data_IF_698734434341
#
_entry.id   IF_698734434341
#
_cell.length_a   1.000
_cell.length_b   1.000
_cell.length_c   1.000
_cell.angle_alpha   90.00
_cell.angle_beta   90.00
_cell.angle_gamma   90.00
#
_symmetry.space_group_name_H-M   'P 1'
#
loop_
_entity.id
_entity.type
_entity.pdbx_description
1 polymer ?
#
# COMPACT_ATOMS: atom_id res chain seq x y z
N UNK A 1 -10.11 -14.70 35.41
CA UNK A 1 -9.98 -13.42 34.58
C UNK A 1 -11.07 -13.58 33.23
N UNK A 2 -11.53 -14.44 32.31
CA UNK A 2 -12.51 -13.89 31.69
C UNK A 2 -13.97 -12.96 31.91
N UNK A 3 -14.03 -12.73 33.59
CA UNK A 3 -15.32 -11.91 33.91
C UNK A 3 -15.27 -10.59 33.97
N UNK A 4 -13.83 -10.15 34.22
CA UNK A 4 -13.45 -8.50 34.02
C UNK A 4 -13.36 -7.83 32.61
N UNK A 5 -12.93 -8.60 31.57
CA UNK A 5 -13.05 -8.23 30.33
C UNK A 5 -14.48 -7.75 29.90
N UNK A 6 -15.60 -8.83 30.12
CA UNK A 6 -16.88 -8.90 29.64
C UNK A 6 -17.79 -7.58 30.24
N UNK A 7 -17.04 -7.26 31.65
CA UNK A 7 -17.78 -6.03 32.68
C UNK A 7 -17.08 -4.41 31.86
N UNK A 8 -16.03 -4.54 31.65
CA UNK A 8 -15.76 -2.88 31.17
C UNK A 8 -15.77 -2.71 28.99
N UNK A 9 -16.30 -4.00 29.10
CA UNK A 9 -16.83 -3.98 27.62
C UNK A 9 -17.96 -3.10 27.16
N UNK A 10 -18.94 -3.43 28.25
CA UNK A 10 -20.57 -2.93 28.70
C UNK A 10 -20.77 -1.81 28.94
N UNK A 11 -19.26 -1.25 29.48
CA UNK A 11 -19.68 0.02 30.49
C UNK A 11 -19.25 1.05 29.37
N UNK A 12 -18.64 1.19 28.77
CA UNK A 12 -18.07 2.21 27.30
C UNK A 12 -19.49 2.14 26.59
N UNK A 13 -20.30 0.94 25.71
CA UNK A 13 -21.14 1.12 25.38
C UNK A 13 -22.61 2.38 25.63
N UNK A 14 -23.06 2.13 27.23
CA UNK A 14 -24.05 2.32 27.23
C UNK A 14 -24.24 4.16 27.21
N UNK A 15 -23.56 4.98 27.53
CA UNK A 15 -23.72 6.09 26.76
C UNK A 15 -23.85 6.40 25.53
N UNK A 16 -23.25 5.88 24.44
CA UNK A 16 -23.11 6.09 22.85
C UNK A 16 -24.98 5.39 22.78
N UNK A 17 -25.39 4.50 23.07
CA UNK A 17 -27.03 4.10 23.17
C UNK A 17 -27.96 4.64 23.58
N UNK A 18 -27.73 5.43 24.63
CA UNK A 18 -28.95 6.58 25.14
C UNK A 18 -28.54 7.74 24.34
N UNK A 19 -27.72 8.12 23.50
CA UNK A 19 -27.01 9.43 22.41
C UNK A 19 -27.80 9.25 21.28
N UNK A 20 -27.54 8.15 20.92
CA UNK A 20 -28.50 7.31 19.65
C UNK A 20 -30.18 7.59 19.38
N UNK A 21 -30.41 7.45 20.69
CA UNK A 21 -32.14 7.77 20.92
C UNK A 21 -32.51 8.83 21.09
N UNK A 22 -31.73 10.10 20.84
CA UNK A 22 -32.30 11.47 20.60
C UNK A 22 -32.23 12.08 19.28
N UNK A 23 -31.29 11.18 18.29
CA UNK A 23 -31.25 11.65 16.77
C UNK A 23 -32.33 11.46 16.06
N UNK A 24 -32.50 12.25 15.25
CA UNK A 24 -33.68 12.24 14.40
C UNK A 24 -33.37 10.93 13.25
N UNK A 25 -34.44 10.46 13.37
CA UNK A 25 -34.71 9.16 11.77
C UNK A 25 -33.86 9.61 10.57
N UNK A 26 -33.93 10.54 10.27
CA UNK A 26 -33.46 11.17 8.53
C UNK A 26 -31.75 11.27 9.06
N UNK A 27 -31.54 12.03 10.04
CA UNK A 27 -29.99 11.74 10.42
C UNK A 27 -29.12 10.24 10.66
N UNK A 28 -30.01 9.26 11.51
CA UNK A 28 -29.94 8.45 11.97
C UNK A 28 -29.42 7.63 10.30
N UNK A 29 -30.34 7.43 9.47
CA UNK A 29 -30.39 6.99 7.87
C UNK A 29 -28.82 7.44 7.08
N UNK A 30 -28.64 8.72 7.51
CA UNK A 30 -27.42 9.57 6.39
C UNK A 30 -26.57 8.71 7.13
N UNK A 31 -26.35 9.07 8.39
CA UNK A 31 -24.97 8.89 9.04
C UNK A 31 -24.57 6.94 9.18
N UNK A 32 -25.52 6.26 9.02
CA UNK A 32 -26.08 4.77 8.42
C UNK A 32 -24.92 4.54 7.24
N UNK A 33 -25.25 5.25 6.15
CA UNK A 33 -24.80 4.98 5.06
C UNK A 33 -23.48 6.16 4.75
N UNK A 34 -23.19 7.12 5.43
CA UNK A 34 -22.15 8.16 5.40
C UNK A 34 -20.93 7.62 5.58
N UNK A 35 -20.85 7.40 6.98
CA UNK A 35 -20.21 6.76 7.87
C UNK A 35 -19.20 5.42 7.06
N UNK A 36 -19.37 4.45 6.74
CA UNK A 36 -18.77 3.33 5.91
C UNK A 36 -18.19 3.89 4.71
N UNK A 37 -19.22 4.99 4.05
CA UNK A 37 -18.00 5.84 2.47
C UNK A 37 -17.02 6.50 2.93
N UNK A 38 -16.88 7.24 3.97
CA UNK A 38 -15.91 7.87 4.55
C UNK A 38 -14.95 7.33 4.84
N UNK A 39 -15.18 6.42 5.81
CA UNK A 39 -13.82 5.39 6.13
C UNK A 39 -13.36 4.67 4.57
N UNK A 40 -13.93 4.41 3.43
CA UNK A 40 -13.76 4.18 2.60
C UNK A 40 -12.85 4.96 1.40
N UNK A 41 -13.36 6.11 1.75
CA UNK A 41 -12.45 7.34 1.18
C UNK A 41 -11.42 7.71 2.03
N UNK A 42 -11.41 7.55 3.09
CA UNK A 42 -9.72 7.82 4.14
C UNK A 42 -8.92 6.58 3.75
N UNK A 43 -9.41 5.50 3.78
CA UNK A 43 -8.39 4.27 3.52
C UNK A 43 -7.94 4.30 1.66
N UNK A 44 -9.00 4.94 1.08
CA UNK A 44 -8.20 5.08 -0.19
C UNK A 44 -7.40 6.51 -0.41
N UNK A 45 -7.40 7.25 0.67
CA UNK A 45 -6.85 8.47 0.40
C UNK A 45 -5.14 8.08 0.79
N UNK A 46 -4.91 7.31 2.18
CA UNK A 46 -4.23 6.72 2.62
C UNK A 46 -3.05 5.93 1.50
N UNK A 47 -3.88 5.66 1.14
CA UNK A 47 -2.88 4.35 -0.09
C UNK A 47 -2.72 5.12 -1.15
N UNK A 48 -3.37 6.14 -1.49
CA UNK A 48 -2.74 7.25 -2.69
C UNK A 48 -1.64 7.70 -1.99
N UNK A 49 -1.19 8.45 -0.73
CA UNK A 49 -0.52 8.86 -0.24
C UNK A 49 0.69 7.61 -0.62
N UNK A 50 0.69 6.83 0.34
CA UNK A 50 2.15 5.48 0.11
C UNK A 50 2.44 5.06 -1.20
N UNK A 51 1.64 5.64 -2.25
CA UNK A 51 1.85 5.11 -3.68
C UNK A 51 3.06 6.50 -4.37
N UNK A 52 2.60 7.76 -3.82
CA UNK A 52 3.52 8.63 -4.45
C UNK A 52 4.45 8.62 -3.69
N UNK A 53 4.85 8.08 -2.39
CA UNK A 53 6.61 7.41 -1.73
C UNK A 53 6.95 6.77 -2.47
N UNK A 54 6.54 5.92 -3.79
CA UNK A 54 7.25 4.40 -4.29
C UNK A 54 7.86 5.52 -5.15
N UNK A 55 7.15 6.33 -5.71
CA UNK A 55 7.98 6.90 -6.89
C UNK A 55 9.72 7.05 -6.89
N UNK A 56 10.03 7.61 -5.87
CA UNK A 56 11.57 8.32 -5.42
C UNK A 56 12.27 6.53 -5.61
N UNK A 57 11.83 5.57 -4.89
CA UNK A 57 12.68 4.60 -4.58
C UNK A 57 12.71 3.56 -5.84
N UNK A 58 11.59 3.36 -6.52
CA UNK A 58 11.64 2.82 -8.38
C UNK A 58 13.02 3.33 -9.11
N UNK A 59 13.14 4.52 -8.61
CA UNK A 59 14.06 5.44 -9.36
C UNK A 59 15.50 4.99 -9.05
N UNK A 60 15.54 4.69 -7.84
CA UNK A 60 16.88 4.59 -7.00
C UNK A 60 17.47 3.40 -6.89
N UNK A 61 16.18 2.45 -7.36
CA UNK A 61 16.25 1.04 -7.28
C UNK A 61 17.37 0.36 -8.61
N UNK A 62 16.38 1.20 -9.65
CA UNK A 62 16.71 1.25 -11.17
C UNK A 62 17.81 1.39 -11.11
N UNK A 63 18.87 2.84 -10.99
CA UNK A 63 19.89 2.93 -11.16
C UNK A 63 20.53 2.25 -10.20
N UNK A 64 21.06 1.65 -9.08
CA UNK A 64 21.99 0.97 -8.25
C UNK A 64 21.88 -0.42 -9.38
N UNK A 65 21.03 -1.06 -9.97
CA UNK A 65 20.51 -2.37 -10.65
C UNK A 65 21.41 -1.42 -12.13
N UNK A 66 21.21 -0.62 -12.85
CA UNK A 66 22.05 0.24 -14.32
C UNK A 66 23.76 0.07 -13.68
N UNK A 67 23.49 0.48 -12.61
CA UNK A 67 25.67 0.76 -12.22
C UNK A 67 25.98 -0.85 -12.43
N UNK A 68 25.34 -1.45 -11.50
CA UNK A 68 25.40 -2.85 -11.34
C UNK A 68 25.61 -3.91 -12.90
N UNK A 69 24.64 -3.43 -13.73
CA UNK A 69 24.67 -3.98 -15.35
C UNK A 69 26.31 -3.31 -15.91
N UNK A 70 26.71 -2.47 -15.81
CA UNK A 70 27.37 -1.77 -16.04
C UNK A 70 28.99 -1.76 -16.01
N UNK A 71 29.10 -2.49 -14.58
CA UNK A 71 30.35 -2.40 -14.05
C UNK A 71 30.26 -3.92 -14.47
N UNK A 72 29.76 -5.06 -14.59
CA UNK A 72 29.49 -5.93 -15.38
C UNK A 72 29.85 -6.07 -16.69
N UNK A 73 29.21 -5.13 -17.43
CA UNK A 73 29.66 -4.73 -19.08
C UNK A 73 31.48 -4.76 -19.25
N UNK A 74 31.68 -3.75 -18.15
CA UNK A 74 33.06 -3.10 -18.03
C UNK A 74 34.13 -4.59 -17.76
N UNK A 75 33.87 -5.48 -16.62
CA UNK A 75 34.76 -6.65 -16.70
C UNK A 75 34.54 -7.56 -17.76
N UNK A 76 33.13 -7.69 -18.22
CA UNK A 76 33.47 -9.14 -19.49
C UNK A 76 33.70 -8.23 -20.73
N UNK A 77 34.07 -6.66 -20.95
CA UNK A 77 34.94 -6.05 -21.79
C UNK A 77 36.63 -6.60 -21.99
N UNK A 78 36.68 -6.06 -20.84
CA UNK A 78 38.35 -6.36 -20.12
C UNK A 78 38.59 -7.88 -20.23
N UNK A 79 38.06 -8.80 -19.59
CA UNK A 79 37.85 -10.17 -20.07
C UNK A 79 38.24 -11.14 -21.18
N UNK A 80 37.66 -10.36 -22.19
CA UNK A 80 37.19 -10.42 -23.58
C UNK A 80 38.67 -9.88 -24.07
N UNK A 81 38.84 -9.00 -23.95
CA UNK A 81 39.85 -8.33 -24.78
C UNK A 81 41.10 -8.99 -24.50
N UNK A 82 41.23 -9.09 -23.19
CA UNK A 82 42.65 -10.10 -22.51
C UNK A 82 42.72 -11.13 -23.05
N UNK A 83 41.56 -12.12 -23.18
CA UNK A 83 41.32 -13.53 -24.34
C UNK A 83 41.61 -13.16 -25.37
N UNK A 84 41.20 -12.61 -26.05
CA UNK A 84 41.32 -11.96 -27.73
C UNK A 84 42.86 -11.93 -27.98
N UNK A 85 43.85 -11.17 -27.19
CA UNK A 85 45.00 -10.44 -27.07
C UNK A 85 46.02 -11.93 -27.33
N UNK A 86 45.21 -12.80 -26.02
CA UNK A 86 46.45 -13.92 -25.60
C UNK A 86 45.73 -14.77 -26.78
N UNK A 87 44.32 -15.20 -27.17
CA UNK A 87 44.50 -15.66 -28.56
C UNK A 87 45.56 -15.79 -30.12
N UNK A 88 45.32 -14.28 -30.06
CA UNK A 88 46.05 -13.69 -30.88
C UNK A 88 47.40 -13.86 -30.94
N UNK A 89 48.38 -13.92 -29.66
CA UNK A 89 49.42 -13.97 -28.94
C UNK A 89 49.77 -15.92 -29.47
N UNK A 90 49.15 -16.30 -28.91
CA UNK A 90 49.21 -17.96 -29.50
C UNK A 90 48.80 -18.46 -30.62
N UNK A 91 47.48 -17.59 -31.61
CA UNK A 91 47.79 -18.79 -33.27
C UNK A 91 48.23 -17.51 -34.15
N UNK A 92 48.20 -16.39 -33.87
CA UNK A 92 48.69 -15.79 -34.98
C UNK A 92 47.95 -15.00 -35.63
N UNK A 93 46.33 -15.57 -35.32
CA UNK A 93 45.37 -15.14 -36.06
C UNK A 93 44.32 -13.73 -36.00
N UNK A 94 44.34 -13.01 -36.77
CA UNK A 94 43.47 -11.44 -36.61
C UNK A 94 42.28 -11.93 -36.09
N UNK A 95 41.59 -12.70 -36.48
CA UNK A 95 40.18 -12.73 -35.80
C UNK A 95 40.37 -12.95 -34.66
N UNK A 96 41.44 -13.22 -33.61
CA UNK A 96 41.01 -13.17 -32.17
C UNK A 96 41.27 -11.46 -31.80
N UNK A 97 41.78 -11.35 -32.64
CA UNK A 97 41.93 -9.53 -32.09
C UNK A 97 40.38 -8.36 -32.15
N UNK A 98 39.28 -9.24 -32.79
CA UNK A 98 38.15 -8.82 -32.74
C UNK A 98 37.36 -8.26 -31.31
N UNK A 99 37.28 -9.38 -30.36
CA UNK A 99 36.99 -8.57 -29.00
C UNK A 99 37.87 -7.63 -28.08
N UNK A 100 38.97 -7.76 -28.83
CA UNK A 100 40.19 -6.30 -28.07
C UNK A 100 39.68 -5.07 -28.97
N UNK A 101 39.35 -5.20 -30.61
CA UNK A 101 38.48 -4.29 -30.76
C UNK A 101 37.45 -3.85 -30.51
N UNK A 102 36.47 -4.27 -30.65
CA UNK A 102 35.48 -4.42 -29.67
C UNK A 102 35.38 -3.59 -28.13
N UNK A 103 35.82 -4.13 -27.60
CA UNK A 103 36.58 -3.66 -25.76
C UNK A 103 36.73 -1.91 -25.82
N UNK A 104 38.03 -1.62 -26.90
CA UNK A 104 38.72 -0.73 -26.85
C UNK A 104 37.41 0.21 -27.48
N UNK A 105 36.48 0.00 -28.19
CA UNK A 105 35.30 1.30 -29.04
C UNK A 105 34.27 1.06 -27.85
N UNK A 106 33.96 -0.04 -27.07
CA UNK A 106 32.60 0.11 -25.88
C UNK A 106 33.14 0.58 -24.50
N UNK A 107 34.65 0.35 -24.06
CA UNK A 107 34.93 0.80 -22.67
C UNK A 107 34.46 2.35 -22.55
N UNK A 108 34.82 3.15 -23.62
CA UNK A 108 34.71 4.99 -23.05
C UNK A 108 33.08 5.33 -22.63
N UNK A 109 32.29 4.11 -23.63
CA UNK A 109 30.81 4.69 -23.47
C UNK A 109 30.38 4.05 -22.29
N UNK A 110 30.94 2.84 -21.62
CA UNK A 110 30.32 2.08 -20.45
C UNK A 110 31.00 3.13 -19.31
N UNK A 111 32.11 3.30 -19.03
CA UNK A 111 32.93 4.50 -18.67
C UNK A 111 31.88 6.00 -18.13
N UNK A 112 31.48 6.29 -19.49
CA UNK A 112 30.92 7.36 -19.41
C UNK A 112 29.68 7.37 -19.00
N UNK A 113 28.44 6.06 -19.36
CA UNK A 113 27.20 5.70 -18.29
C UNK A 113 27.39 5.85 -16.79
N UNK A 114 28.64 5.24 -16.57
CA UNK A 114 28.92 4.72 -14.73
C UNK A 114 29.14 6.17 -14.54
N UNK A 115 29.92 7.08 -15.04
CA UNK A 115 30.03 8.36 -14.36
C UNK A 115 28.71 9.20 -14.59
N UNK A 116 27.57 8.99 -15.37
CA UNK A 116 26.51 9.87 -15.29
C UNK A 116 25.58 8.88 -14.10
N UNK A 117 25.81 7.93 -14.07
CA UNK A 117 24.80 7.51 -12.52
C UNK A 117 26.05 7.82 -11.18
N UNK A 118 26.64 8.01 -11.62
CA UNK A 118 27.62 8.14 -9.97
C UNK A 118 26.93 9.61 -9.54
N UNK A 119 27.09 10.28 -11.03
CA UNK A 119 26.69 12.01 -11.07
C UNK A 119 25.31 12.12 -10.33
N UNK A 120 23.93 11.31 -10.99
CA UNK A 120 22.86 11.53 -10.51
C UNK A 120 22.88 10.85 -8.93
N UNK A 121 23.81 10.29 -7.91
CA UNK A 121 23.46 10.19 -7.03
C UNK A 121 23.29 11.36 -5.66
N UNK A 122 22.33 10.75 -4.80
CA UNK A 122 21.87 11.60 -3.76
C UNK A 122 22.58 12.19 -2.98
N UNK A 123 23.05 13.34 -2.64
CA UNK A 123 24.14 13.31 -1.72
C UNK A 123 25.17 13.81 -2.12
N UNK A 124 26.09 14.45 -1.66
CA UNK A 124 26.96 15.05 -1.98
C UNK A 124 28.68 13.94 -1.65
N UNK A 125 28.39 13.75 -0.62
CA UNK A 125 29.69 12.41 -0.07
C UNK A 125 29.68 11.04 -1.03
N UNK A 126 28.06 10.46 -1.01
CA UNK A 126 28.78 9.64 -1.63
C UNK A 126 28.33 9.58 -3.59
N UNK A 127 28.53 10.63 -3.96
CA UNK A 127 28.82 10.95 -5.09
C UNK A 127 30.40 11.27 -5.47
N UNK A 128 30.76 11.59 -4.52
CA UNK A 128 32.14 12.00 -4.42
C UNK A 128 32.93 10.94 -4.48
N UNK A 129 32.69 9.76 -3.47
CA UNK A 129 32.84 8.74 -3.38
C UNK A 129 33.02 7.74 -4.80
N UNK A 130 31.83 8.00 -5.12
CA UNK A 130 31.57 6.88 -6.37
C UNK A 130 32.02 7.42 -7.44
N UNK A 131 32.57 8.63 -7.76
CA UNK A 131 33.19 9.10 -9.06
C UNK A 131 34.64 9.06 -8.64
N UNK A 132 35.38 9.25 -7.18
CA UNK A 132 36.76 8.69 -7.45
C UNK A 132 36.40 7.28 -7.54
N UNK A 133 35.67 5.79 -7.51
CA UNK A 133 36.03 5.15 -7.55
C UNK A 133 35.86 4.58 -9.47
N UNK A 134 34.80 5.30 -9.67
CA UNK A 134 34.89 5.29 -11.70
C UNK A 134 36.15 5.86 -12.06
N UNK A 135 37.12 6.78 -11.28
CA UNK A 135 38.26 7.19 -12.25
C UNK A 135 39.38 6.33 -12.26
N UNK A 136 39.29 5.47 -10.68
CA UNK A 136 40.42 4.31 -10.16
C UNK A 136 39.94 3.64 -11.44
N UNK A 137 38.73 2.68 -11.88
CA UNK A 137 38.59 2.29 -12.74
C UNK A 137 38.88 2.48 -14.34
N UNK A 138 38.62 3.39 -14.28
CA UNK A 138 39.18 3.96 -15.53
C UNK A 138 40.87 3.98 -15.63
N UNK A 139 41.38 4.67 -14.94
CA UNK A 139 43.05 4.58 -14.58
C UNK A 139 43.36 3.20 -14.83
N UNK A 140 42.95 1.55 -14.12
CA UNK A 140 43.14 0.61 -14.28
C UNK A 140 42.93 0.46 -15.83
N UNK A 141 41.43 0.14 -15.90
CA UNK A 141 40.99 -0.31 -17.57
C UNK A 141 42.34 0.42 -18.43
N UNK A 142 42.29 1.75 -18.19
CA UNK A 142 43.24 2.52 -19.28
C UNK A 142 44.81 1.61 -19.28
N UNK A 143 45.14 1.47 -18.20
CA UNK A 143 46.42 0.78 -18.17
C UNK A 143 46.48 -0.73 -18.37
N UNK A 144 45.52 -1.26 -18.05
CA UNK A 144 45.05 -2.66 -18.94
C UNK A 144 45.26 -2.61 -20.31
N UNK A 145 44.17 -1.97 -21.16
CA UNK A 145 44.44 -1.55 -22.46
C UNK A 145 45.23 -1.20 -23.39
N UNK A 146 46.69 -0.47 -22.30
CA UNK A 146 47.64 0.27 -22.95
C UNK A 146 48.64 -1.14 -23.23
N UNK A 147 48.50 -1.74 -22.17
CA UNK A 147 49.16 -3.22 -21.86
C UNK A 147 48.86 -4.34 -22.88
N UNK A 148 47.88 -4.90 -23.43
CA UNK A 148 46.82 -5.31 -24.01
C UNK A 148 47.87 -5.19 -25.17
N UNK A 149 47.50 -3.60 -26.12
CA UNK A 149 47.46 -2.75 -27.49
C UNK A 149 49.54 -3.16 -27.44
N UNK A 150 50.00 -2.78 -26.41
CA UNK A 150 51.29 -2.97 -26.30
C UNK A 150 52.03 -5.04 -27.09
N UNK A 151 51.56 -5.53 -26.02
CA UNK A 151 51.57 -7.14 -26.21
C UNK A 151 50.96 -7.40 -27.81
N UNK A 152 49.45 -6.69 -28.25
CA UNK A 152 49.13 -7.28 -29.78
C UNK A 152 50.85 -6.45 -30.47
N UNK A 153 51.15 -5.31 -30.19
CA UNK A 153 52.32 -4.78 -31.21
C UNK A 153 53.42 -5.64 -31.03
N UNK A 154 54.02 -5.82 -30.06
CA UNK A 154 54.51 -6.95 -30.03
C UNK A 154 54.63 -8.50 -30.49
N UNK A 155 53.57 -9.42 -30.50
CA UNK A 155 53.49 -10.00 -31.58
C UNK A 155 53.05 -9.56 -32.73
N UNK A 156 52.64 -8.82 -33.45
CA UNK A 156 52.24 -8.78 -35.04
C UNK A 156 54.06 -8.29 -35.47
N UNK A 157 54.78 -8.17 -34.64
CA UNK A 157 56.21 -7.66 -35.28
C UNK A 157 57.13 -9.12 -35.37
N UNK A 158 56.45 -10.36 -34.98
CA UNK A 158 56.89 -11.34 -34.92
C UNK A 158 57.95 -12.12 -33.79
N UNK A 159 56.86 -12.80 -32.79
CA UNK A 159 57.80 -13.04 -31.28
C UNK A 159 58.82 -13.69 -31.62
N UNK A 160 59.62 -13.23 -32.08
CA UNK A 160 61.11 -13.59 -32.25
C UNK A 160 62.06 -13.23 -31.46
N UNK A 161 61.70 -12.09 -30.46
CA UNK A 161 62.67 -11.11 -29.75
C UNK A 161 62.07 -11.12 -28.56
N UNK A 162 60.75 -11.55 -28.34
CA UNK A 162 60.60 -11.15 -26.91
C UNK A 162 60.42 -12.84 -26.18
N UNK A 163 62.02 -12.42 -24.74
CA UNK A 163 61.88 -13.51 -24.36
C UNK A 163 60.79 -14.14 -23.30
N UNK A 164 60.88 -15.43 -23.35
CA UNK A 164 60.28 -16.21 -22.03
C UNK A 164 60.10 -15.40 -20.64
N UNK A 165 61.14 -14.61 -20.59
CA UNK A 165 60.95 -13.74 -19.38
C UNK A 165 60.46 -12.59 -19.75
N UNK A 166 60.42 -11.85 -20.59
CA UNK A 166 59.32 -10.51 -21.00
C UNK A 166 57.78 -11.35 -21.21
N UNK A 167 57.34 -12.27 -21.56
CA UNK A 167 56.25 -13.08 -21.89
C UNK A 167 55.95 -12.89 -20.45
N UNK A 168 56.19 -13.59 -19.92
CA UNK A 168 56.00 -14.13 -18.27
C UNK A 168 55.67 -12.56 -17.39
N UNK A 169 56.66 -11.72 -17.63
CA UNK A 169 56.31 -10.65 -16.71
C UNK A 169 54.95 -9.51 -17.08
N UNK A 170 54.63 -9.78 -18.78
CA UNK A 170 53.81 -9.28 -19.10
C UNK A 170 52.06 -10.08 -18.52
N UNK A 171 52.28 -11.10 -18.57
CA UNK A 171 51.52 -11.59 -17.70
C UNK A 171 51.04 -12.00 -16.95
N UNK A 172 51.56 -11.58 -15.91
CA UNK A 172 52.21 -11.04 -14.29
C UNK A 172 51.02 -10.10 -14.43
N UNK A 173 51.75 -8.85 -14.90
CA UNK A 173 51.22 -7.28 -14.54
C UNK A 173 49.69 -7.42 -15.52
N UNK A 174 49.27 -7.56 -16.25
CA UNK A 174 47.50 -8.38 -16.90
C UNK A 174 47.39 -8.86 -16.11
N UNK A 175 47.39 -10.00 -15.08
CA UNK A 175 46.88 -10.37 -14.12
C UNK A 175 46.74 -9.37 -13.06
N UNK A 176 47.65 -9.02 -12.79
CA UNK A 176 47.68 -8.66 -11.15
C UNK A 176 46.31 -6.65 -11.61
N UNK A 177 46.60 -6.51 -13.00
CA UNK A 177 45.76 -5.51 -13.04
C UNK A 177 44.43 -5.75 -13.40
N UNK A 178 44.35 -6.69 -14.08
CA UNK A 178 42.75 -7.62 -14.05
C UNK A 178 42.09 -8.21 -12.35
N UNK A 179 43.23 -8.86 -11.57
CA UNK A 179 42.58 -8.59 -10.25
C UNK A 179 42.44 -7.60 -9.59
N UNK A 180 42.68 -6.64 -9.62
CA UNK A 180 42.39 -4.78 -9.07
C UNK A 180 41.05 -4.21 -9.79
N UNK A 181 40.98 -4.26 -10.97
CA UNK A 181 39.97 -4.20 -11.80
C UNK A 181 38.54 -5.20 -11.20
N UNK A 182 38.95 -6.69 -11.06
CA UNK A 182 37.54 -7.40 -10.21
C UNK A 182 37.46 -7.21 -9.06
N UNK A 183 38.53 -6.91 -8.23
CA UNK A 183 38.33 -6.30 -6.74
C UNK A 183 37.99 -5.06 -6.51
N UNK A 184 37.84 -4.12 -7.50
CA UNK A 184 37.35 -2.73 -7.15
C UNK A 184 35.61 -3.29 -7.49
N UNK A 185 35.71 -3.37 -8.95
CA UNK A 185 34.21 -3.84 -9.72
C UNK A 185 33.53 -4.69 -8.33
N UNK A 186 33.85 -5.65 -7.77
CA UNK A 186 32.81 -6.55 -6.44
C UNK A 186 32.78 -5.77 -5.33
N UNK A 187 33.54 -4.65 -4.68
CA UNK A 187 33.35 -3.67 -4.12
C UNK A 187 32.48 -2.94 -3.85
N UNK A 188 32.37 -2.50 -5.22
CA UNK A 188 31.15 -1.47 -5.47
C UNK A 188 29.88 -2.18 -5.51
N UNK A 189 29.76 -3.82 -6.23
CA UNK A 189 28.93 -4.30 -6.55
C UNK A 189 28.10 -4.96 -5.09
N UNK A 190 29.21 -4.99 -4.70
CA UNK A 190 28.63 -5.46 -3.02
C UNK A 190 27.95 -4.18 -2.02
N UNK A 191 28.79 -3.18 -2.34
CA UNK A 191 28.26 -1.89 -2.06
C UNK A 191 26.81 -1.33 -2.34
N UNK A 192 26.24 -1.54 -3.74
CA UNK A 192 25.07 -0.96 -4.25
C UNK A 192 24.39 -2.22 -3.95
N UNK A 193 24.10 -3.56 -3.26
CA UNK A 193 23.92 -4.82 -3.56
C UNK A 193 23.34 -4.77 -2.14
N UNK A 194 24.27 -4.35 -0.99
CA UNK A 194 23.89 -4.15 0.34
C UNK A 194 22.92 -3.06 0.50
N UNK A 195 22.96 -1.68 -0.24
CA UNK A 195 21.94 -0.56 -0.30
C UNK A 195 20.98 -0.90 -0.74
N UNK A 196 20.51 -1.81 -2.08
CA UNK A 196 19.25 -2.77 -2.78
C UNK A 196 18.79 -3.17 -1.49
N UNK A 197 19.49 -4.07 -0.77
CA UNK A 197 18.78 -5.12 0.01
C UNK A 197 18.07 -4.12 1.34
N UNK A 198 18.62 -3.31 1.91
CA UNK A 198 18.09 -2.28 2.31
C UNK A 198 17.39 -1.14 2.36
N UNK A 199 16.93 -0.76 0.86
CA UNK A 199 15.79 -0.37 0.33
C UNK A 199 14.67 -1.24 0.46
N UNK A 200 15.30 -2.45 0.23
CA UNK A 200 13.75 -3.71 -0.58
C UNK A 200 13.54 -3.90 0.63
N UNK A 201 14.08 -4.03 1.63
CA UNK A 201 13.64 -4.49 3.14
C UNK A 201 12.40 -3.19 3.48
N UNK A 202 13.29 -1.58 3.38
CA UNK A 202 12.01 -0.93 3.75
C UNK A 202 10.89 -0.62 3.26
N UNK A 203 10.99 -1.07 2.10
CA UNK A 203 9.74 -1.55 0.93
C UNK A 203 8.64 -1.91 1.47
N UNK A 204 9.36 -3.23 1.73
CA UNK A 204 8.50 -4.52 2.72
C UNK A 204 7.47 -4.43 3.45
N UNK A 205 8.35 -3.05 4.89
CA UNK A 205 8.05 -3.06 5.82
C UNK A 205 6.67 -1.61 5.46
N UNK A 206 6.87 -0.93 4.43
CA UNK A 206 6.21 -0.19 4.33
C UNK A 206 5.04 -0.84 3.36
N UNK A 207 4.43 -1.99 2.69
CA UNK A 207 3.95 -2.78 2.17
C UNK A 207 3.12 -3.23 3.25
N UNK A 208 3.75 -4.45 3.82
CA UNK A 208 3.30 -4.99 5.16
C UNK A 208 2.54 -3.60 5.86
N UNK A 209 2.66 -2.86 6.52
CA UNK A 209 1.90 -1.76 7.12
C UNK A 209 0.30 -1.27 6.21
N UNK A 210 0.90 -0.87 4.63
CA UNK A 210 -0.27 -0.22 3.87
C UNK A 210 -1.43 -1.56 3.77
N UNK A 211 -1.33 -2.87 3.92
CA UNK A 211 -1.87 -3.86 3.52
C UNK A 211 -2.77 -3.38 4.94
N UNK A 212 -1.58 -4.22 6.02
CA UNK A 212 -2.38 -3.86 7.56
C UNK A 212 -3.66 -3.14 8.34
N UNK A 213 -3.31 -1.56 7.50
CA UNK A 213 -4.21 -0.60 8.14
C UNK A 213 -5.34 -0.62 6.56
N UNK A 214 -5.35 -0.75 5.07
CA UNK A 214 -6.31 -1.26 4.36
C UNK A 214 -7.25 -2.39 5.56
N UNK A 215 -6.67 -3.58 5.37
CA UNK A 215 -6.99 -4.90 6.36
C UNK A 215 -8.24 -4.35 7.60
N UNK A 216 -7.43 -3.17 8.24
CA UNK A 216 -8.44 -2.98 9.86
C UNK A 216 -9.21 -1.80 9.01
N UNK A 217 -9.02 -1.04 7.95
CA UNK A 217 -9.89 -0.28 7.56
C UNK A 217 -11.47 -0.67 6.86
N UNK A 218 -11.18 -1.77 6.21
CA UNK A 218 -11.93 -2.90 5.68
C UNK A 218 -13.12 -3.62 7.39
N UNK A 219 -12.22 -4.33 8.23
CA UNK A 219 -12.83 -5.16 9.26
C UNK A 219 -13.68 -4.12 9.98
N UNK A 220 -13.31 -2.93 10.21
CA UNK A 220 -14.03 -1.25 10.84
C UNK A 220 -14.99 -0.91 10.27
N UNK A 221 -15.23 -0.95 8.68
CA UNK A 221 -16.13 -0.83 8.19
C UNK A 221 -17.14 -2.03 8.01
N UNK A 222 -16.99 -3.04 8.02
CA UNK A 222 -17.60 -4.12 7.95
C UNK A 222 -18.38 -4.31 9.66
N UNK A 223 -17.73 -3.88 10.71
CA UNK A 223 -18.07 -3.85 12.09
C UNK A 223 -19.26 -3.01 12.32
N UNK A 224 -18.50 -1.88 11.48
CA UNK A 224 -19.85 -0.42 11.97
C UNK A 224 -20.98 -1.29 11.05
N UNK A 225 -21.07 -1.21 9.92
CA UNK A 225 -22.32 -1.67 8.76
C UNK A 225 -23.33 -2.91 9.51
N UNK A 226 -22.43 -3.78 10.19
CA UNK A 226 -23.28 -4.52 10.96
C UNK A 226 -23.87 -4.15 12.05
N UNK A 227 -23.17 -3.21 13.33
CA UNK A 227 -23.56 -2.25 14.69
C UNK A 227 -24.68 -1.35 13.85
N UNK A 228 -24.58 -0.72 12.73
CA UNK A 228 -25.70 0.30 12.14
C UNK A 228 -26.77 -0.59 11.85
N UNK A 229 -26.79 -1.81 11.27
CA UNK A 229 -27.96 -2.72 10.72
C UNK A 229 -28.40 -3.26 12.11
N UNK A 230 -27.93 -3.88 12.99
CA UNK A 230 -28.09 -4.29 14.50
C UNK A 230 -29.01 -3.19 15.43
N UNK A 231 -28.39 -1.81 15.34
CA UNK A 231 -29.39 -0.92 15.96
C UNK A 231 -30.46 -0.51 14.60
N UNK A 232 -30.60 -0.44 13.79
CA UNK A 232 -31.32 0.03 13.23
C UNK A 232 -32.29 -1.14 13.18
N UNK A 233 -32.23 -2.53 13.13
CA UNK A 233 -33.34 -3.27 13.09
C UNK A 233 -33.95 -3.82 14.66
N UNK A 234 -33.32 -3.40 15.69
CA UNK A 234 -33.40 -3.10 16.86
C UNK A 234 -34.75 -1.91 17.12
N UNK A 235 -33.92 -0.81 16.92
CA UNK A 235 -34.52 0.73 17.30
C UNK A 235 -35.88 0.74 16.37
N UNK A 236 -35.88 0.43 15.13
CA UNK A 236 -37.41 0.74 14.18
C UNK A 236 -38.05 -0.54 13.84
N UNK A 237 -37.86 -1.76 13.67
CA UNK A 237 -38.74 -2.79 14.02
C UNK A 237 -39.01 -3.20 15.02
N UNK A 238 -38.59 -3.33 16.26
CA UNK A 238 -39.23 -3.59 17.41
C UNK A 238 -40.29 -2.41 18.10
N UNK A 239 -40.08 -1.18 17.16
CA UNK A 239 -41.31 -0.13 17.21
C UNK A 239 -42.53 -0.44 16.05
N UNK A 240 -41.94 -0.49 14.81
CA UNK A 240 -42.77 -1.04 14.01
C UNK A 240 -43.54 -2.06 14.34
N UNK A 241 -43.44 -3.37 14.77
CA UNK A 241 -43.73 -4.48 15.21
C UNK A 241 -44.98 -4.32 16.35
N UNK A 242 -44.30 -3.23 17.57
CA UNK A 242 -45.37 -2.47 18.33
C UNK A 242 -46.64 -2.08 17.96
N UNK A 243 -46.24 -0.82 17.29
CA UNK A 243 -47.33 -0.54 16.78
C UNK A 243 -48.91 -1.42 15.82
N UNK A 244 -48.04 -2.27 14.93
CA UNK A 244 -48.59 -3.45 14.49
C UNK A 244 -49.35 -3.65 15.40
N UNK A 245 -48.91 -4.74 16.67
CA UNK A 245 -49.59 -5.22 17.75
C UNK A 245 -50.48 -4.61 18.42
N UNK A 246 -50.22 -3.61 18.34
CA UNK A 246 -51.34 -2.29 19.04
C UNK A 246 -52.35 -1.88 17.84
N UNK A 247 -52.12 -1.72 17.11
CA UNK A 247 -53.73 -2.04 15.77
C UNK A 247 -54.09 -2.99 16.04
N UNK A 248 -53.95 -4.04 16.23
CA UNK A 248 -54.26 -5.51 16.10
C UNK A 248 -55.24 -5.64 17.13
N UNK A 249 -54.22 -5.28 18.32
CA UNK A 249 -55.42 -5.29 19.60
C UNK A 249 -56.70 -4.20 19.57
N UNK A 250 -56.44 -2.96 19.09
CA UNK A 250 -57.38 -2.46 19.25
C UNK A 250 -58.37 -2.51 18.37
N UNK A 251 -58.24 -3.57 16.98
CA UNK A 251 -59.27 -3.97 15.93
C UNK A 251 -59.88 -5.27 16.51
N UNK A 252 -59.26 -5.99 17.40
CA UNK A 252 -59.87 -7.30 18.04
C UNK A 252 -60.44 -6.75 19.62
N UNK A 253 -60.90 -5.22 19.86
CA UNK A 253 -61.01 -4.78 20.69
C UNK A 253 -60.48 -5.09 22.37
N UNK A 254 -59.29 -5.24 22.21
CA UNK A 254 -58.16 -4.91 23.44
C UNK A 254 -58.20 -3.69 23.39
N UNK A 255 -57.72 -3.11 25.10
CA UNK A 255 -57.17 -2.11 25.64
C UNK A 255 -56.13 -1.74 25.15
N UNK A 256 -56.08 -0.63 24.78
CA UNK A 256 -54.69 0.41 24.51
C UNK A 256 -53.86 0.25 25.37
N UNK A 257 -52.33 -0.18 25.29
CA UNK A 257 -51.24 0.13 26.25
C UNK A 257 -51.07 1.38 26.48
N UNK A 258 -50.19 1.76 27.21
CA UNK A 258 -49.84 3.02 27.80
C UNK A 258 -48.89 3.52 27.00
N UNK A 259 -48.81 4.81 26.59
CA UNK A 259 -47.94 5.28 25.60
C UNK A 259 -46.28 5.54 25.80
N UNK A 260 -45.62 5.05 24.92
CA UNK A 260 -43.90 5.45 25.44
C UNK A 260 -43.37 7.13 25.16
N UNK A 261 -42.31 7.42 25.79
CA UNK A 261 -41.91 9.11 25.89
C UNK A 261 -41.93 9.07 24.98
N UNK A 262 -42.88 10.43 23.61
CA UNK A 262 -42.88 10.33 22.24
C UNK A 262 -41.56 10.96 22.21
N UNK A 263 -41.26 10.54 20.97
CA UNK A 263 -39.98 11.19 20.19
C UNK A 263 -40.74 11.79 18.74
N UNK A 264 -39.63 13.52 18.96
CA UNK A 264 -40.22 14.46 18.06
C UNK A 264 -39.44 13.79 16.61
N UNK A 265 -39.86 12.62 15.76
CA UNK A 265 -39.54 12.14 14.82
C UNK A 265 -40.97 12.17 14.25
N UNK A 266 -41.61 11.84 12.80
CA UNK A 266 -42.66 11.25 11.94
C UNK A 266 -43.53 9.84 12.45
N UNK A 267 -42.51 8.97 12.94
CA UNK A 267 -43.44 7.81 14.06
C UNK A 267 -43.65 8.33 15.39
N UNK A 268 -43.19 8.95 15.86
CA UNK A 268 -43.50 9.77 16.73
C UNK A 268 -45.04 10.59 16.80
N UNK A 269 -44.87 11.23 15.58
CA UNK A 269 -46.33 11.85 15.38
C UNK A 269 -47.17 10.52 14.88
N UNK A 270 -46.93 9.73 14.26
CA UNK A 270 -48.16 8.37 13.70
C UNK A 270 -48.58 7.74 14.89
N UNK A 271 -47.67 7.92 15.81
CA UNK A 271 -48.07 7.00 17.25
C UNK A 271 -49.22 7.98 18.18
N UNK A 272 -48.39 8.81 17.76
CA UNK A 272 -49.71 9.80 18.56
C UNK A 272 -51.03 10.46 17.72
N UNK A 273 -51.10 10.44 16.64
CA UNK A 273 -52.05 10.36 16.34
C UNK A 273 -53.21 9.32 15.94
N UNK A 274 -52.75 7.76 16.46
CA UNK A 274 -53.51 6.49 16.08
C UNK A 274 -53.52 6.52 18.20
N UNK A 275 -53.24 6.88 19.09
CA UNK A 275 -53.57 7.20 19.77
C UNK A 275 -55.28 8.13 20.20
N UNK A 276 -55.32 9.37 19.11
CA UNK A 276 -55.41 9.98 19.64
C UNK A 276 -57.25 9.58 18.55
N UNK A 277 -57.29 9.16 17.70
CA UNK A 277 -57.78 7.93 17.12
C UNK A 277 -59.13 7.34 17.91
N UNK A 278 -58.01 5.91 18.72
CA UNK A 278 -58.41 5.28 19.89
C UNK A 278 -59.79 6.61 21.04
N UNK A 279 -59.23 7.47 21.43
CA UNK A 279 -59.67 8.11 22.26
C UNK A 279 -60.82 8.87 22.07
N UNK A 280 -60.88 9.07 20.45
CA UNK A 280 -62.31 9.78 19.61
C UNK A 280 -63.30 8.75 19.34
N UNK A 281 -63.19 7.17 19.55
CA UNK A 281 -63.70 6.03 19.33
C UNK A 281 -64.47 5.93 20.19
N UNK A 282 -63.61 5.81 21.33
CA UNK A 282 -63.70 5.24 22.76
C UNK A 282 -65.41 6.26 23.60
N UNK A 283 -64.67 7.41 23.33
CA UNK A 283 -65.52 8.99 23.17
C UNK A 283 -66.49 9.03 22.29
N UNK A 284 -67.26 8.75 21.27
CA UNK A 284 -68.16 8.31 20.47
C UNK A 284 -69.65 7.33 20.99
N UNK A 285 -68.47 5.93 21.36
CA UNK A 285 -69.36 4.89 21.87
C UNK A 285 -70.09 5.34 23.37
N UNK A 286 -69.32 5.55 24.16
CA UNK A 286 -69.76 6.30 25.45
C UNK A 286 -70.91 7.40 25.48
N UNK A 287 -70.81 8.39 24.08
CA UNK A 287 -72.04 9.06 24.42
C UNK A 287 -73.03 8.00 23.31
N UNK A 288 -73.15 7.43 22.62
CA UNK A 288 -73.97 6.84 22.19
C UNK A 288 -74.66 5.43 23.39
N UNK A 289 -73.54 4.78 24.10
CA UNK A 289 -74.27 4.25 25.16
C UNK A 289 -75.14 5.53 26.17
N UNK A 290 -75.03 6.52 26.62
CA UNK A 290 -75.48 7.33 27.36
C UNK A 290 -76.75 8.12 26.83
N UNK A 291 -76.66 8.23 25.41
CA UNK A 291 -77.75 8.65 24.34
C UNK A 291 -79.03 7.82 24.61
N UNK A 292 -78.61 5.97 24.22
CA UNK A 292 -79.51 4.98 24.41
C UNK A 292 -80.02 4.96 25.69
N UNK A 293 -79.06 5.27 27.01
CA UNK A 293 -79.49 5.18 28.63
C UNK A 293 -81.03 6.48 28.27
N UNK A 294 -80.41 7.38 28.03
CA UNK A 294 -81.48 8.76 28.07
C UNK A 294 -82.83 8.12 27.21
N UNK A 295 -82.62 7.52 26.23
CA UNK A 295 -84.00 7.35 25.79
C UNK A 295 -84.73 6.00 26.43
N UNK A 296 -84.13 5.47 26.50
CA UNK A 296 -84.70 4.41 27.77
C UNK A 296 -85.79 4.79 29.30
N UNK A 297 -84.93 6.12 29.91
CA UNK A 297 -86.25 6.73 30.76
C UNK A 297 -86.63 7.59 30.39
N UNK A 298 -87.25 7.54 29.05
CA UNK A 298 -88.49 7.96 28.70
C UNK A 298 -90.06 7.49 28.92
N UNK A 299 -90.44 7.70 30.02
CA UNK A 299 -91.93 6.87 30.29
C UNK A 299 -92.94 7.64 28.97
N UNK A 300 -93.35 6.70 28.48
CA UNK A 300 -94.58 7.34 27.91
C UNK A 300 -95.60 7.75 28.31
N UNK A 301 -95.72 9.30 28.35
CA UNK A 301 -96.75 9.88 28.68
C UNK A 301 -98.19 9.41 27.39
N UNK A 302 -98.95 8.63 27.60
CA UNK A 302 -99.80 8.75 26.91
C UNK A 302 -101.24 8.42 27.71
N UNK A 303 -102.08 9.12 27.53
CA UNK A 303 -103.13 9.00 28.62
C UNK A 303 -103.84 10.47 29.02
#
# INVERSE_FOLDING_TARGET
>A
MARSLRDTLSASAQPAMRLWHRVPMRVQGRITVGLPLVAVVISACLALSGNLQRVDIETDIQRKFETSVALGELTTLMVNAETGVRGYQLTGQTAFLEPFTQASAELPTVMTQLTELASAEPGEAPRETKLGRIQELRDLTGRQLADLERQRTVAATGGGAATNAEIRQDLVFGKDLMDRIRAEVDEMRTEEQALLDDRIAEINDIRTRDYVSVAIALVAAVVMRFLAWYLFRNGIVRRVDRLADTVRIIRNGGPVPSPPPVKRDRMGELEREVHLLDSSTSARDDDRVSAGEASRERPAQTG
#
